data_IF_983854830188
#
_entry.id   IF_983854830188
#
_cell.length_a   1.000
_cell.length_b   1.000
_cell.length_c   1.000
_cell.angle_alpha   90.00
_cell.angle_beta   90.00
_cell.angle_gamma   90.00
#
_symmetry.space_group_name_H-M   'P 1'
#
loop_
_entity.id
_entity.type
_entity.pdbx_description
1 polymer ?
#
# COMPACT_ATOMS: atom_id res chain seq x y z
N UNK A 1 -8.04 0.72 6.86
CA UNK A 1 -7.61 -0.74 7.09
C UNK A 1 -8.49 -1.77 7.84
N UNK A 2 -8.51 -2.98 7.34
CA UNK A 2 -9.75 -3.71 7.29
C UNK A 2 -9.22 -4.50 7.96
N UNK A 3 -9.85 -4.91 9.21
CA UNK A 3 -9.49 -6.34 10.13
C UNK A 3 -9.91 -8.04 9.78
N UNK A 4 -10.91 -7.40 9.01
CA UNK A 4 -11.87 -8.34 8.46
C UNK A 4 -11.11 -9.82 7.23
N UNK A 5 -9.66 -9.27 6.46
CA UNK A 5 -8.72 -9.84 5.81
C UNK A 5 -7.81 -10.29 6.38
N UNK A 6 -7.39 -11.52 6.66
CA UNK A 6 -7.04 -12.37 7.27
C UNK A 6 -5.12 -12.69 6.45
N UNK A 7 -5.34 -12.08 5.06
CA UNK A 7 -4.23 -11.89 4.44
C UNK A 7 -3.57 -13.34 4.10
N UNK A 8 -2.05 -13.33 4.21
CA UNK A 8 -1.56 -14.73 4.14
C UNK A 8 -1.90 -15.40 4.50
N UNK A 9 -2.89 -15.77 5.85
CA UNK A 9 -3.25 -16.71 6.92
C UNK A 9 -4.14 -17.50 6.23
N UNK A 10 -5.01 -16.96 5.25
CA UNK A 10 -6.34 -17.88 4.71
C UNK A 10 -5.76 -18.33 3.37
N UNK A 11 -4.42 -18.31 3.08
CA UNK A 11 -3.77 -19.30 1.88
C UNK A 11 -2.93 -20.51 2.69
N UNK A 12 -2.33 -20.09 3.86
CA UNK A 12 -1.45 -21.01 4.47
C UNK A 12 -1.83 -21.84 5.62
N UNK A 13 -3.11 -21.12 6.50
CA UNK A 13 -3.78 -21.73 7.79
C UNK A 13 -2.96 -21.26 8.97
N UNK A 14 -2.05 -20.54 8.51
CA UNK A 14 -0.60 -20.91 9.78
C UNK A 14 -0.97 -19.39 10.64
N UNK A 15 -1.19 -19.18 11.82
CA UNK A 15 -1.15 -18.10 12.56
C UNK A 15 -0.23 -16.83 12.85
N UNK A 16 0.92 -17.16 12.43
CA UNK A 16 2.25 -16.80 12.52
C UNK A 16 2.12 -15.97 10.69
N UNK A 17 1.18 -15.78 9.88
CA UNK A 17 1.08 -15.26 8.84
C UNK A 17 -0.49 -14.58 8.44
N UNK A 18 -1.02 -14.25 9.66
CA UNK A 18 -1.96 -13.24 9.92
C UNK A 18 -1.99 -11.98 9.65
N UNK A 19 -2.56 -11.50 9.02
CA UNK A 19 -2.21 -9.72 8.33
C UNK A 19 -1.31 -9.49 7.63
N UNK A 20 -0.31 -10.40 7.01
CA UNK A 20 0.81 -10.29 6.45
C UNK A 20 -0.02 -10.55 4.68
N UNK A 21 0.34 -9.22 3.84
CA UNK A 21 0.58 -9.18 2.76
C UNK A 21 1.57 -8.65 1.90
N UNK A 22 1.65 -8.93 1.03
CA UNK A 22 2.60 -8.86 -0.35
C UNK A 22 2.99 -7.44 -0.62
N UNK A 23 4.01 -7.27 -0.22
CA UNK A 23 4.94 -5.80 -0.68
C UNK A 23 4.33 -5.67 -1.91
N UNK A 24 3.38 -4.40 -2.67
CA UNK A 24 3.25 -4.39 -4.25
C UNK A 24 4.46 -3.45 -4.60
N UNK A 25 4.26 -3.56 -6.30
CA UNK A 25 5.38 -2.84 -6.91
C UNK A 25 5.32 -1.26 -6.54
N UNK A 26 5.56 0.09 -6.70
CA UNK A 26 5.22 1.20 -6.90
C UNK A 26 5.51 1.47 -8.30
N UNK A 27 5.90 0.92 -9.57
CA UNK A 27 6.01 1.24 -10.60
C UNK A 27 4.34 1.80 -10.99
N UNK A 28 4.22 2.73 -11.74
CA UNK A 28 2.88 3.25 -11.94
C UNK A 28 2.11 3.80 -10.49
N UNK A 29 2.32 3.82 -9.71
CA UNK A 29 1.48 3.59 -8.37
C UNK A 29 0.72 5.08 -8.60
N UNK A 30 0.95 6.17 -9.24
CA UNK A 30 0.21 7.47 -9.24
C UNK A 30 -0.81 6.91 -10.06
N UNK A 31 -0.97 6.00 -10.59
CA UNK A 31 -2.06 6.27 -11.96
C UNK A 31 -3.08 4.49 -11.19
N UNK A 32 -2.85 4.18 -9.89
CA UNK A 32 -3.48 3.22 -9.20
C UNK A 32 -4.53 3.16 -7.89
N UNK A 33 -4.88 4.33 -7.80
CA UNK A 33 -5.63 4.38 -6.74
C UNK A 33 -6.81 3.70 -6.86
N UNK A 34 -7.95 3.42 -5.88
CA UNK A 34 -6.82 3.89 -4.23
C UNK A 34 -6.46 2.63 -4.11
N UNK A 35 -5.59 2.93 -2.92
CA UNK A 35 -4.50 2.29 -2.28
C UNK A 35 -4.69 1.16 -1.21
N UNK A 36 -4.21 0.77 -0.46
CA UNK A 36 -3.61 -0.69 0.75
C UNK A 36 -4.71 -1.67 -0.18
N UNK A 37 -4.83 -2.58 0.50
CA UNK A 37 -5.49 -4.25 0.13
C UNK A 37 -7.19 -4.12 0.26
N UNK A 38 -7.44 -2.47 0.87
CA UNK A 38 -9.06 -2.63 1.16
C UNK A 38 -9.34 -1.66 0.53
N UNK A 39 -8.52 -0.91 -0.78
CA UNK A 39 -8.55 0.96 -1.16
C UNK A 39 -9.04 1.60 -0.30
N UNK A 40 -8.87 1.49 1.32
CA UNK A 40 -8.91 2.69 2.23
C UNK A 40 -8.78 3.59 1.96
N UNK A 41 -7.44 4.06 1.21
CA UNK A 41 -6.47 5.53 1.25
C UNK A 41 -6.82 5.81 -0.15
N UNK A 42 -7.53 6.81 -0.41
CA UNK A 42 -7.92 7.49 -1.67
C UNK A 42 -6.37 8.19 -2.37
N UNK A 43 -5.31 8.52 -1.59
CA UNK A 43 -4.05 9.52 -2.05
C UNK A 43 -2.64 8.82 -1.65
N UNK A 44 -2.12 9.46 -2.64
CA UNK A 44 -0.43 8.85 -2.28
C UNK A 44 -0.28 9.76 -1.15
N UNK A 45 -0.30 10.71 -0.95
CA UNK A 45 -0.48 11.80 0.65
C UNK A 45 -0.85 11.21 1.31
N UNK A 46 -2.15 10.56 1.67
CA UNK A 46 -2.82 9.43 2.77
C UNK A 46 -1.69 8.42 2.93
N UNK A 47 -1.05 7.80 1.93
CA UNK A 47 -0.77 6.61 2.42
C UNK A 47 1.26 7.14 2.72
N UNK A 48 1.27 7.29 2.47
CA UNK A 48 3.12 8.20 2.97
C UNK A 48 2.22 8.57 4.35
N UNK A 49 1.64 9.51 5.23
CA UNK A 49 1.27 10.11 5.99
C UNK A 49 0.67 8.73 6.97
N UNK A 50 -0.15 7.79 6.24
CA UNK A 50 0.08 6.64 7.18
C UNK A 50 0.86 5.87 7.78
N UNK A 51 1.98 5.48 6.74
CA UNK A 51 3.52 4.77 6.93
C UNK A 51 4.60 5.72 8.31
N UNK A 52 4.01 6.96 8.61
CA UNK A 52 4.92 7.59 9.08
C UNK A 52 3.89 7.78 10.29
N UNK A 53 2.65 8.09 10.64
CA UNK A 53 1.73 8.20 11.86
C UNK A 53 0.96 7.37 12.23
N UNK A 54 0.81 6.64 11.42
CA UNK A 54 -0.90 5.79 11.95
C UNK A 54 -0.44 4.14 11.66
N UNK A 55 0.69 3.81 10.91
CA UNK A 55 0.78 2.81 10.53
C UNK A 55 0.54 1.43 12.37
N UNK A 56 -0.30 0.67 12.38
CA UNK A 56 -0.48 -0.21 13.66
C UNK A 56 1.18 -1.19 12.96
N UNK A 57 1.91 -1.32 14.43
CA UNK A 57 2.57 -2.21 14.49
C UNK A 57 2.29 -3.86 15.00
N UNK A 58 0.62 -3.55 15.33
CA UNK A 58 0.24 -4.92 16.28
C UNK A 58 -1.31 -5.10 15.65
N UNK A 59 -1.85 -6.33 15.85
CA UNK A 59 -3.00 -6.70 15.56
C UNK A 59 -4.06 -5.70 16.34
N UNK A 60 -5.09 -6.32 16.67
CA UNK A 60 -6.63 -5.72 17.60
C UNK A 60 -5.95 -7.09 18.94
N UNK A 61 -5.82 -8.42 18.25
CA UNK A 61 -5.51 -9.28 19.13
C UNK A 61 -3.88 -9.35 19.45
N UNK A 62 -3.27 -8.58 19.29
CA UNK A 62 -2.17 -8.20 20.14
C UNK A 62 -1.02 -9.13 18.65
N UNK A 63 -1.25 -9.61 18.24
CA UNK A 63 -0.09 -10.44 17.17
C UNK A 63 0.36 -8.99 16.69
N UNK A 64 2.34 -9.16 16.60
CA UNK A 64 3.12 -8.02 15.95
C UNK A 64 2.56 -8.20 14.36
N UNK A 65 3.13 -7.41 13.83
CA UNK A 65 2.61 -6.83 12.44
C UNK A 65 4.08 -6.78 11.73
N UNK A 66 4.55 -7.39 10.98
CA UNK A 66 6.14 -7.26 9.75
C UNK A 66 5.58 -5.83 9.28
N UNK A 67 5.88 -4.75 9.93
CA UNK A 67 5.80 -3.75 9.74
C UNK A 67 6.80 -2.52 10.39
N UNK A 68 8.05 -1.93 9.19
CA UNK A 68 8.73 -0.72 10.28
C UNK A 68 7.97 0.85 9.71
N UNK A 69 7.64 1.22 10.61
CA UNK A 69 7.20 2.92 10.23
C UNK A 69 8.22 3.59 9.88
N UNK A 70 8.26 4.69 9.18
CA UNK A 70 8.93 5.54 8.23
C UNK A 70 9.25 6.38 9.14
N UNK A 71 10.90 6.63 9.08
CA UNK A 71 11.77 7.69 9.46
C UNK A 71 11.42 8.78 9.24
N UNK A 72 10.70 10.14 9.99
CA UNK A 72 10.89 11.42 9.43
C UNK A 72 9.34 11.85 9.86
N UNK A 73 8.86 13.27 9.83
CA UNK A 73 7.90 13.37 10.26
C UNK A 73 7.50 15.28 9.40
N UNK A 74 8.05 15.72 8.60
CA UNK A 74 7.93 16.93 8.29
C UNK A 74 7.23 16.82 6.68
N UNK A 75 6.11 17.92 6.55
CA UNK A 75 5.57 18.30 5.71
C UNK A 75 6.31 18.18 4.55
N UNK A 76 7.58 18.78 4.23
CA UNK A 76 8.43 18.53 3.29
C UNK A 76 8.85 17.36 2.78
N UNK A 77 9.47 16.30 3.44
CA UNK A 77 9.13 14.75 3.32
C UNK A 77 8.10 13.94 2.74
N UNK A 78 7.01 14.20 3.36
CA UNK A 78 5.94 14.25 3.03
C UNK A 78 5.88 13.84 1.37
N UNK A 79 6.02 15.58 1.09
CA UNK A 79 5.73 16.31 -0.36
C UNK A 79 6.60 15.57 -1.52
N UNK A 80 7.88 15.51 -1.04
CA UNK A 80 9.26 14.79 -1.48
C UNK A 80 9.03 13.52 -1.49
N UNK A 81 8.53 12.76 -0.46
CA UNK A 81 8.22 11.13 -1.41
C UNK A 81 7.10 11.19 -2.14
N UNK A 82 6.02 12.06 -1.60
CA UNK A 82 5.05 11.66 -2.65
C UNK A 82 5.19 11.96 -4.35
N UNK A 83 6.04 13.16 -4.44
CA UNK A 83 6.73 13.91 -5.54
C UNK A 83 7.55 12.21 -6.28
N UNK A 84 8.57 11.57 -5.39
CA UNK A 84 9.33 10.85 -5.66
C UNK A 84 8.70 9.39 -6.70
N UNK A 85 7.41 9.22 -5.73
CA UNK A 85 6.59 8.02 -5.88
C UNK A 85 5.60 8.41 -7.31
N UNK A 86 5.43 9.87 -7.78
CA UNK A 86 4.69 10.15 -8.67
C UNK A 86 5.63 9.71 -9.86
N UNK A 87 7.37 9.91 -9.60
CA UNK A 87 8.04 10.02 -10.71
C UNK A 87 8.54 8.33 -11.17
N UNK A 88 7.89 7.22 -10.35
CA UNK A 88 7.72 5.67 -10.90
C UNK A 88 6.99 5.80 -11.78
N UNK A 89 6.01 6.68 -12.40
CA UNK A 89 5.19 6.28 -13.54
C UNK A 89 5.60 6.77 -14.66
N UNK A 90 5.43 5.89 -15.67
CA UNK A 90 5.39 6.13 -17.41
C UNK A 90 4.27 6.28 -18.20
N UNK A 91 4.65 7.42 -19.36
CA UNK A 91 3.39 7.31 -20.04
C UNK A 91 2.70 5.94 -20.45
N UNK A 92 1.41 5.80 -19.90
CA UNK A 92 0.26 4.89 -20.75
C UNK A 92 0.79 4.49 -22.11
N UNK A 93 0.98 3.28 -21.98
CA UNK A 93 1.14 2.46 -23.59
C UNK A 93 -0.65 2.52 -24.45
N UNK A 94 -0.28 3.67 -25.77
CA UNK A 94 -1.30 3.21 -26.62
C UNK A 94 -1.29 1.58 -27.39
N UNK A 95 -2.78 1.14 -26.59
CA UNK A 95 -3.76 0.02 -27.28
C UNK A 95 -4.55 0.48 -28.22
N UNK A 96 -4.55 -0.38 -29.23
CA UNK A 96 -5.85 -0.10 -30.15
C UNK A 96 -6.43 -1.11 -29.52
N UNK A 97 -7.80 -1.43 -29.35
CA UNK A 97 -8.59 -2.67 -28.99
C UNK A 97 -8.62 -3.69 -30.46
N UNK A 98 -8.12 -4.92 -30.38
CA UNK A 98 -8.40 -5.95 -31.12
C UNK A 98 -9.99 -5.93 -31.63
N UNK A 99 -10.21 -5.96 -33.09
CA UNK A 99 -11.53 -6.47 -33.22
C UNK A 99 -11.34 -8.08 -32.77
N UNK A 100 -12.90 -8.07 -32.26
CA UNK A 100 -13.16 -9.49 -31.46
C UNK A 100 -14.07 -10.28 -32.73
N UNK A 101 -13.92 -11.49 -32.83
CA UNK A 101 -14.66 -12.24 -33.68
C UNK A 101 -16.24 -12.44 -33.67
#
# INVERSE_FOLDING_TARGET
MSWKDKGRQSVTGKPGDAFRFRTPSLRNVALTAPYMHDGSQKTLEEVVTFYYRSVPTTTPDGIPLDVEPLLGNSFSEISDMVAFLKALSSKPLKVTPPRLP
#
